data_IF_870497195312
#
_entry.id   IF_870497195312
#
_cell.length_a   1.000
_cell.length_b   1.000
_cell.length_c   1.000
_cell.angle_alpha   90.00
_cell.angle_beta   90.00
_cell.angle_gamma   90.00
#
_symmetry.space_group_name_H-M   'P 1'
#
loop_
_entity.id
_entity.type
_entity.pdbx_description
1 polymer ?
#
# COMPACT_ATOMS: atom_id res chain seq x y z
N UNK A 1 65.42 -1.92 15.07
CA UNK A 1 64.25 -2.06 15.50
C UNK A 1 63.05 -1.34 15.14
N UNK A 2 62.15 -2.20 14.94
CA UNK A 2 61.36 -1.12 14.03
C UNK A 2 59.74 -0.96 15.17
N UNK A 3 59.46 0.33 15.67
CA UNK A 3 58.95 0.85 16.30
C UNK A 3 57.51 0.32 16.06
N UNK A 4 56.56 -1.11 16.49
CA UNK A 4 55.11 -1.10 16.60
C UNK A 4 54.83 -0.45 16.85
N UNK A 5 53.54 0.80 16.92
CA UNK A 5 52.33 1.65 17.33
C UNK A 5 51.64 0.68 17.52
N UNK A 6 51.15 0.76 18.83
CA UNK A 6 49.54 -0.12 19.17
C UNK A 6 48.74 1.19 20.04
N UNK A 7 47.10 0.95 19.57
CA UNK A 7 46.47 2.09 20.38
C UNK A 7 46.44 2.04 21.79
N UNK A 8 46.31 2.81 22.86
CA UNK A 8 45.91 2.81 23.63
C UNK A 8 45.10 2.13 24.31
N UNK A 9 44.45 1.80 25.90
CA UNK A 9 42.98 1.59 25.62
C UNK A 9 41.83 2.95 25.54
N UNK A 10 42.40 4.17 26.14
CA UNK A 10 42.10 5.40 26.00
C UNK A 10 41.51 5.76 24.56
N UNK A 11 42.52 5.36 23.77
CA UNK A 11 42.17 5.72 22.41
C UNK A 11 40.90 5.01 21.84
N UNK A 12 41.22 3.54 22.21
CA UNK A 12 39.82 2.24 21.67
C UNK A 12 38.67 3.25 22.88
N UNK A 13 38.57 3.27 23.76
CA UNK A 13 37.40 3.65 24.62
C UNK A 13 36.57 5.30 23.78
N UNK A 14 37.74 6.19 22.96
CA UNK A 14 37.04 7.68 22.99
C UNK A 14 36.22 7.08 21.86
N UNK A 15 37.06 6.68 20.83
CA UNK A 15 36.90 6.15 19.67
C UNK A 15 35.27 5.39 19.42
N UNK A 16 35.34 4.10 20.20
CA UNK A 16 34.18 3.54 20.38
C UNK A 16 32.94 4.41 21.26
N UNK A 17 33.17 5.00 22.08
CA UNK A 17 32.63 6.02 22.76
C UNK A 17 31.50 6.81 21.43
N UNK A 18 32.42 7.48 20.64
CA UNK A 18 32.19 8.50 19.78
C UNK A 18 30.95 7.85 18.52
N UNK A 19 31.69 6.49 18.23
CA UNK A 19 31.16 5.75 17.40
C UNK A 19 30.03 5.13 18.12
N UNK A 20 29.40 4.83 19.07
CA UNK A 20 28.54 4.39 20.00
C UNK A 20 27.45 5.44 20.08
N UNK A 21 27.68 7.33 19.99
CA UNK A 21 26.67 7.82 20.18
C UNK A 21 26.19 8.67 19.07
N UNK A 22 27.35 8.49 17.73
CA UNK A 22 26.95 9.04 16.11
C UNK A 22 26.01 7.69 15.81
N UNK A 23 25.88 6.38 16.00
CA UNK A 23 25.35 5.25 15.38
C UNK A 23 23.78 5.16 16.67
N UNK A 24 23.72 5.35 17.79
CA UNK A 24 22.76 5.79 18.17
C UNK A 24 21.94 7.19 17.77
N UNK A 25 22.53 7.84 17.06
CA UNK A 25 21.85 9.10 16.74
C UNK A 25 21.32 8.49 15.15
N UNK A 26 22.36 8.09 14.18
CA UNK A 26 21.69 8.09 13.05
C UNK A 26 20.90 6.91 12.54
N UNK A 27 21.36 5.57 13.23
CA UNK A 27 20.93 4.03 12.41
C UNK A 27 19.40 4.12 12.80
N UNK A 28 18.67 4.75 13.74
CA UNK A 28 17.31 4.53 13.65
C UNK A 28 16.63 5.78 12.31
N UNK A 29 17.08 6.50 12.25
CA UNK A 29 16.35 7.48 10.77
C UNK A 29 16.87 6.71 9.86
N UNK A 30 18.03 6.55 9.72
CA UNK A 30 18.59 5.52 8.59
C UNK A 30 17.17 4.48 8.27
N UNK A 31 17.20 3.73 9.08
CA UNK A 31 16.15 2.82 9.19
C UNK A 31 14.91 2.77 8.98
N UNK A 32 14.64 3.79 9.38
CA UNK A 32 13.22 4.68 9.38
C UNK A 32 12.86 4.87 7.73
N UNK A 33 14.09 5.75 7.18
CA UNK A 33 13.84 5.78 6.22
C UNK A 33 13.95 5.07 5.03
N UNK A 34 14.91 4.07 4.92
CA UNK A 34 14.89 2.79 4.54
C UNK A 34 13.59 2.30 4.03
N UNK A 35 13.02 1.95 4.96
CA UNK A 35 11.46 1.54 5.33
C UNK A 35 10.42 1.73 4.47
N UNK A 36 10.38 3.35 4.63
CA UNK A 36 9.59 4.18 3.75
C UNK A 36 9.66 3.87 2.70
N UNK A 37 11.13 4.58 2.06
CA UNK A 37 11.50 3.83 0.75
C UNK A 37 10.98 1.99 0.33
N UNK A 38 11.65 1.45 1.06
CA UNK A 38 11.50 0.07 0.54
C UNK A 38 9.54 -0.18 0.48
N UNK A 39 8.76 0.58 1.26
CA UNK A 39 7.36 0.62 1.57
C UNK A 39 6.84 1.35 0.20
N UNK A 40 7.48 2.48 -0.62
CA UNK A 40 6.60 2.89 -1.53
C UNK A 40 7.53 2.52 -2.72
N UNK A 41 8.27 1.84 -2.88
CA UNK A 41 8.91 1.05 -4.07
C UNK A 41 8.54 -0.07 -4.31
N UNK A 42 7.47 -1.01 -3.35
CA UNK A 42 6.87 -1.93 -3.23
C UNK A 42 5.59 -1.60 -3.67
N UNK A 43 4.75 -0.32 -2.83
CA UNK A 43 3.06 0.51 -3.62
C UNK A 43 3.50 0.40 -5.14
N UNK A 44 4.41 0.99 -5.40
CA UNK A 44 4.99 1.44 -7.32
C UNK A 44 4.76 0.18 -8.14
N UNK A 45 5.84 -0.54 -7.41
CA UNK A 45 5.77 -2.04 -8.26
C UNK A 45 4.43 -2.61 -8.35
N UNK A 46 3.22 -2.62 -6.81
CA UNK A 46 1.98 -3.27 -7.02
C UNK A 46 0.92 -2.03 -8.16
N UNK A 47 0.92 -0.75 -8.27
CA UNK A 47 0.56 -0.09 -8.71
C UNK A 47 0.92 -0.45 -10.44
N UNK A 48 2.16 -0.59 -10.72
CA UNK A 48 2.69 -0.79 -12.44
C UNK A 48 2.38 -2.44 -12.70
N UNK A 49 2.02 -3.32 -11.80
CA UNK A 49 1.47 -4.28 -12.59
C UNK A 49 0.49 -4.41 -11.97
N UNK A 50 -0.57 -3.55 -11.64
CA UNK A 50 -1.97 -3.35 -12.44
C UNK A 50 -2.44 -2.39 -13.25
N UNK A 51 -1.42 -1.19 -13.25
CA UNK A 51 -2.13 -0.70 -14.47
C UNK A 51 -1.80 -1.60 -15.62
N UNK A 52 -0.61 -2.28 -15.97
CA UNK A 52 -0.63 -3.10 -16.96
C UNK A 52 -1.54 -4.24 -17.06
N UNK A 53 -1.59 -4.90 -15.70
CA UNK A 53 -3.19 -5.71 -15.68
C UNK A 53 -3.75 -5.28 -16.63
N UNK A 54 -4.44 -4.52 -15.98
CA UNK A 54 -5.78 -3.60 -16.74
C UNK A 54 -5.77 -3.41 -18.00
N UNK A 55 -4.81 -3.11 -18.55
CA UNK A 55 -4.44 -2.27 -19.89
C UNK A 55 -4.75 -3.50 -21.11
N UNK A 56 -3.87 -4.52 -20.20
CA UNK A 56 -3.55 -6.28 -20.68
C UNK A 56 -5.17 -7.06 -21.20
N UNK A 57 -6.22 -6.57 -19.97
CA UNK A 57 -7.42 -7.34 -19.88
C UNK A 57 -8.21 -6.72 -21.05
N UNK A 58 -8.33 -5.44 -21.00
CA UNK A 58 -9.22 -4.64 -21.86
C UNK A 58 -8.93 -4.40 -23.14
N UNK A 59 -7.70 -5.22 -23.80
CA UNK A 59 -6.74 -5.26 -25.38
C UNK A 59 -7.40 -6.34 -25.39
N UNK A 60 -7.27 -8.20 -24.37
CA UNK A 60 -7.21 -8.67 -24.64
C UNK A 60 -8.64 -9.36 -24.70
N UNK A 61 -9.98 -8.20 -24.03
CA UNK A 61 -11.52 -8.43 -24.88
C UNK A 61 -11.76 -7.49 -25.91
N UNK A 62 -10.74 -7.28 -26.68
CA UNK A 62 -11.13 -6.04 -27.45
C UNK A 62 -11.96 -4.84 -27.23
N UNK A 63 -12.04 -4.70 -25.92
CA UNK A 63 -13.27 -3.65 -25.47
C UNK A 63 -12.55 -2.08 -25.18
N UNK A 64 -13.63 -1.16 -25.18
CA UNK A 64 -13.05 0.25 -24.99
C UNK A 64 -12.90 0.71 -23.71
N UNK A 65 -13.09 -0.11 -22.37
CA UNK A 65 -13.02 -0.02 -21.31
C UNK A 65 -13.52 -1.34 -20.30
N UNK A 66 -13.31 -1.55 -18.85
CA UNK A 66 -13.05 -2.03 -18.09
C UNK A 66 -15.03 -3.20 -17.73
N UNK A 67 -15.45 -1.86 -18.05
CA UNK A 67 -16.85 -2.62 -17.94
C UNK A 67 -17.33 -3.51 -19.17
N UNK A 68 -17.22 -2.81 -20.58
CA UNK A 68 -16.81 -3.83 -21.56
C UNK A 68 -16.44 -4.86 -21.82
N UNK A 69 -14.78 -4.93 -21.18
CA UNK A 69 -14.35 -5.81 -20.76
C UNK A 69 -14.98 -7.20 -19.86
N UNK A 70 -15.83 -6.78 -19.28
CA UNK A 70 -16.78 -8.01 -18.30
C UNK A 70 -16.73 -7.68 -17.40
N UNK A 71 -16.22 -6.68 -16.67
CA UNK A 71 -15.97 -6.34 -14.98
C UNK A 71 -17.32 -5.98 -14.43
N UNK A 72 -18.17 -6.57 -14.16
CA UNK A 72 -19.58 -5.91 -14.24
C UNK A 72 -19.86 -6.57 -12.69
N UNK A 73 -19.02 -7.58 -12.26
CA UNK A 73 -19.84 -8.33 -10.87
C UNK A 73 -18.55 -8.53 -9.34
N UNK A 74 -18.66 -8.86 -8.80
CA UNK A 74 -17.55 -9.30 -7.48
C UNK A 74 -17.02 -10.72 -8.27
N UNK A 75 -17.54 -11.62 -8.61
CA UNK A 75 -16.96 -12.90 -9.78
C UNK A 75 -16.43 -12.63 -11.00
N UNK A 76 -16.51 -11.62 -12.00
CA UNK A 76 -15.64 -10.82 -12.80
C UNK A 76 -14.21 -10.47 -11.98
N UNK A 77 -14.45 -9.54 -11.04
CA UNK A 77 -13.60 -8.85 -10.46
C UNK A 77 -12.45 -9.75 -9.93
N UNK A 78 -12.70 -11.13 -9.53
CA UNK A 78 -12.17 -12.18 -8.96
C UNK A 78 -11.35 -12.71 -10.15
N UNK A 79 -12.37 -13.11 -10.94
CA UNK A 79 -11.53 -13.52 -12.40
C UNK A 79 -10.38 -12.99 -13.08
N UNK A 80 -10.50 -11.53 -13.19
CA UNK A 80 -9.41 -10.86 -13.32
C UNK A 80 -8.09 -10.83 -12.69
N UNK A 81 -8.51 -10.71 -11.25
CA UNK A 81 -7.55 -10.98 -10.07
C UNK A 81 -6.60 -12.45 -10.58
N UNK A 82 -7.52 -13.83 -11.06
CA UNK A 82 -6.73 -14.95 -11.00
C UNK A 82 -6.51 -14.89 -12.47
N UNK A 83 -7.11 -14.52 -13.30
CA UNK A 83 -6.32 -14.60 -14.93
C UNK A 83 -5.20 -13.66 -14.81
N UNK A 84 -4.75 -12.34 -14.22
CA UNK A 84 -3.92 -11.56 -14.61
C UNK A 84 -2.52 -11.41 -13.98
N UNK A 85 -2.83 -12.13 -12.25
CA UNK A 85 -2.12 -12.05 -11.47
C UNK A 85 -1.15 -13.40 -11.31
N UNK A 86 -0.42 -13.45 -11.09
CA UNK A 86 0.19 -14.49 -10.11
C UNK A 86 0.08 -14.85 -8.64
N UNK A 87 -0.80 -15.62 -7.94
CA UNK A 87 -1.50 -16.02 -6.79
C UNK A 87 -0.34 -17.21 -6.19
N UNK A 88 0.04 -17.02 -5.21
CA UNK A 88 0.54 -17.58 -4.45
C UNK A 88 -0.34 -18.20 -3.23
N UNK A 89 -1.38 -17.40 -2.77
CA UNK A 89 -2.38 -17.79 -1.98
C UNK A 89 -3.79 -17.04 -2.27
N UNK A 90 -4.84 -17.70 -1.84
CA UNK A 90 -6.30 -17.60 -2.32
C UNK A 90 -6.69 -18.05 -1.02
N UNK A 91 -7.56 -16.97 -0.68
CA UNK A 91 -8.64 -16.65 0.81
C UNK A 91 -9.77 -16.42 0.48
N UNK A 92 -10.58 -17.71 0.28
CA UNK A 92 -12.16 -16.97 -0.07
C UNK A 92 -12.88 -16.77 1.34
N UNK A 93 -13.85 -15.38 0.83
CA UNK A 93 -14.51 -15.04 1.98
C UNK A 93 -14.02 -15.06 3.17
N UNK A 94 -12.20 -14.62 3.23
CA UNK A 94 -11.76 -14.91 4.42
C UNK A 94 -10.80 -13.39 4.68
N UNK A 95 -10.31 -13.03 5.78
CA UNK A 95 -8.68 -12.21 5.59
C UNK A 95 -7.55 -12.95 5.93
N UNK A 96 -7.63 -14.03 6.45
CA UNK A 96 -6.55 -14.30 7.05
C UNK A 96 -6.64 -16.23 6.36
N UNK A 97 -5.65 -16.44 5.46
CA UNK A 97 -4.32 -16.16 5.83
C UNK A 97 -3.74 -14.88 5.30
N UNK A 98 -4.80 -14.39 3.75
CA UNK A 98 -3.72 -13.47 3.02
C UNK A 98 -3.32 -12.23 3.45
N UNK A 99 -4.19 -12.03 4.72
CA UNK A 99 -4.06 -10.40 5.68
C UNK A 99 -4.05 -10.82 6.92
N UNK A 100 -3.49 -10.01 8.32
CA UNK A 100 -3.80 -9.89 9.04
C UNK A 100 -5.32 -9.73 9.74
N UNK A 101 -5.65 -10.14 11.27
CA UNK A 101 -6.74 -10.02 11.17
C UNK A 101 -7.11 -8.39 11.20
N UNK A 102 -8.39 -7.98 11.49
CA UNK A 102 -8.50 -6.32 10.92
C UNK A 102 -7.96 -5.50 12.53
N UNK A 103 -8.14 -6.14 13.63
CA UNK A 103 -7.27 -6.21 15.04
C UNK A 103 -5.87 -5.85 15.22
N UNK A 104 -5.38 -6.36 13.77
CA UNK A 104 -3.98 -6.28 13.82
C UNK A 104 -3.32 -4.73 13.07
N UNK A 105 -4.41 -4.19 12.47
CA UNK A 105 -4.63 -2.57 12.17
C UNK A 105 -4.46 -1.47 12.67
N UNK A 106 -3.87 -0.70 12.19
CA UNK A 106 -4.05 0.59 13.09
C UNK A 106 -3.67 1.92 12.38
N UNK A 107 -4.13 2.77 12.29
CA UNK A 107 -3.52 4.30 11.59
C UNK A 107 -2.43 4.80 12.06
N UNK A 108 -1.88 5.78 11.11
CA UNK A 108 -0.58 6.08 11.74
C UNK A 108 -0.44 6.64 13.12
N UNK A 109 -1.39 7.45 13.46
CA UNK A 109 -1.58 8.20 14.60
C UNK A 109 -1.84 6.99 15.86
N UNK A 110 -1.82 5.76 15.98
CA UNK A 110 -2.17 4.62 16.42
C UNK A 110 -3.50 4.26 16.88
N UNK A 111 -4.00 5.28 16.31
CA UNK A 111 -5.78 4.15 16.43
C UNK A 111 -6.06 2.94 15.70
N UNK A 112 -6.09 2.32 16.63
CA UNK A 112 -6.63 0.86 15.76
C UNK A 112 -7.87 0.95 14.87
N UNK A 113 -8.04 -0.04 13.90
CA UNK A 113 -9.24 -0.13 12.71
C UNK A 113 -10.41 -0.41 13.59
N UNK A 114 -11.71 -0.58 13.01
CA UNK A 114 -12.79 -1.58 13.69
C UNK A 114 -13.53 -1.72 13.24
N UNK A 115 -14.54 -2.72 12.98
CA UNK A 115 -15.37 -2.80 12.17
C UNK A 115 -15.80 -1.75 11.30
N UNK A 116 -16.20 -2.05 9.81
CA UNK A 116 -16.49 -0.77 8.88
C UNK A 116 -15.13 -0.23 8.00
N UNK A 117 -14.01 -0.16 8.60
CA UNK A 117 -12.89 -0.13 8.10
C UNK A 117 -12.41 -0.80 6.51
N UNK A 118 -13.08 -1.80 6.65
CA UNK A 118 -13.05 -2.41 5.01
C UNK A 118 -13.90 -3.65 5.04
N UNK A 119 -15.04 -4.21 3.77
CA UNK A 119 -15.42 -5.28 3.91
C UNK A 119 -14.58 -6.56 4.03
N UNK A 120 -15.09 -7.22 5.56
CA UNK A 120 -14.47 -8.44 5.49
C UNK A 120 -14.70 -10.03 4.71
N UNK A 121 -16.00 -9.95 3.82
CA UNK A 121 -16.67 -11.02 3.36
C UNK A 121 -15.98 -10.76 1.65
N UNK A 122 -15.11 -10.52 1.53
CA UNK A 122 -14.22 -10.32 0.42
C UNK A 122 -12.97 -11.31 0.05
N UNK A 123 -13.04 -11.77 -1.19
CA UNK A 123 -11.77 -12.51 -1.16
C UNK A 123 -10.55 -11.99 -0.96
N UNK A 124 -9.92 -12.13 -0.45
CA UNK A 124 -7.90 -12.15 -0.53
C UNK A 124 -7.09 -12.46 -1.25
N UNK A 125 -5.99 -12.20 -1.79
CA UNK A 125 -4.99 -12.76 -2.22
C UNK A 125 -3.69 -12.29 -2.15
N UNK A 126 -2.91 -13.34 -2.26
CA UNK A 126 -0.81 -13.13 -2.13
C UNK A 126 -0.51 -12.67 -3.43
N UNK A 127 0.05 -12.28 -4.01
CA UNK A 127 0.34 -12.22 -4.92
C UNK A 127 2.37 -12.84 -4.92
N UNK A 128 2.44 -13.25 -6.26
CA UNK A 128 4.43 -13.60 -5.88
C UNK A 128 4.98 -12.52 -5.80
N UNK A 129 4.78 -11.17 -6.00
CA UNK A 129 5.76 -9.81 -5.41
C UNK A 129 5.40 -9.97 -4.19
N UNK A 130 4.94 -10.71 -3.57
CA UNK A 130 4.97 -10.62 -1.83
C UNK A 130 4.06 -9.67 -1.26
N UNK A 131 3.34 -9.12 -2.45
CA UNK A 131 1.86 -8.30 -1.46
C UNK A 131 0.46 -8.88 -1.52
N UNK A 132 -0.23 -8.29 -0.85
CA UNK A 132 -1.13 -9.06 -0.42
C UNK A 132 -2.89 -8.18 -1.04
N UNK A 133 -3.37 -8.69 -1.49
CA UNK A 133 -4.77 -7.43 -2.29
C UNK A 133 -5.92 -8.06 -1.83
N UNK A 134 -6.54 -7.28 -1.64
CA UNK A 134 -8.18 -7.31 -1.48
C UNK A 134 -8.96 -6.42 -2.29
N UNK A 135 -9.49 -7.28 -4.17
CA UNK A 135 -10.08 -6.59 -4.25
C UNK A 135 -11.65 -6.55 -4.23
N UNK A 136 -12.37 -5.46 -4.47
CA UNK A 136 -13.89 -5.07 -4.32
C UNK A 136 -14.69 -4.47 -5.32
N UNK A 137 -15.68 -4.97 -5.84
CA UNK A 137 -16.49 -4.40 -7.02
C UNK A 137 -17.37 -3.78 -6.33
N UNK A 138 -17.30 -2.36 -6.81
CA UNK A 138 -17.86 -0.83 -5.88
C UNK A 138 -18.30 0.32 -7.10
N UNK A 139 -19.24 -0.24 -7.54
CA UNK A 139 -20.03 1.21 -8.32
C UNK A 139 -20.11 2.75 -7.62
N UNK A 140 -19.33 3.71 -8.36
CA UNK A 140 -20.22 4.81 -7.49
C UNK A 140 -19.57 5.80 -8.64
N UNK A 141 -20.63 6.75 -9.49
CA UNK A 141 -20.09 7.55 -10.49
C UNK A 141 -18.95 6.72 -11.42
N UNK A 142 -18.09 7.08 -11.78
CA UNK A 142 -17.02 6.67 -12.77
C UNK A 142 -15.93 5.24 -12.02
N UNK A 143 -15.42 5.42 -10.57
CA UNK A 143 -15.12 3.95 -10.22
C UNK A 143 -16.11 3.05 -10.35
N UNK A 144 -15.32 1.77 -10.29
CA UNK A 144 -15.89 0.45 -10.17
C UNK A 144 -15.81 -0.84 -9.54
N UNK A 145 -14.62 -0.29 -8.80
CA UNK A 145 -14.17 -0.83 -8.20
C UNK A 145 -12.82 -0.67 -7.10
N UNK A 146 -12.58 -0.85 -5.80
CA UNK A 146 -11.84 -0.36 -5.23
C UNK A 146 -10.62 -1.81 -4.59
N UNK A 147 -9.38 -1.74 -4.33
CA UNK A 147 -8.24 -2.54 -3.81
C UNK A 147 -7.62 -2.27 -2.62
N UNK A 148 -8.09 -3.25 -1.82
CA UNK A 148 -6.89 -2.88 -0.84
C UNK A 148 -5.54 -4.07 -0.92
N UNK A 149 -4.06 -3.19 -0.81
CA UNK A 149 -3.05 -3.31 -1.09
C UNK A 149 -2.23 -3.52 0.38
N UNK A 150 -1.81 -4.55 0.67
CA UNK A 150 -0.54 -5.01 1.84
C UNK A 150 0.45 -5.05 0.73
N UNK A 151 1.55 -4.13 1.36
CA UNK A 151 2.40 -4.52 0.69
C UNK A 151 3.37 -5.86 1.06
N UNK A 152 3.60 -6.00 2.54
CA UNK A 152 3.77 -7.18 3.04
C UNK A 152 3.03 -8.17 3.78
N UNK A 153 2.27 -8.12 3.24
CA UNK A 153 0.95 -9.47 3.54
C UNK A 153 0.64 -9.33 5.21
N UNK A 154 1.21 -10.38 5.53
CA UNK A 154 1.13 -10.98 7.16
C UNK A 154 2.50 -10.15 8.24
N UNK A 155 3.25 -9.49 7.53
CA UNK A 155 4.36 -8.99 7.96
C UNK A 155 3.61 -7.68 8.33
N UNK A 156 4.20 -7.31 10.15
CA UNK A 156 3.96 -5.56 10.49
C UNK A 156 4.75 -4.62 9.74
N UNK A 157 4.72 -3.49 9.91
CA UNK A 157 3.61 -3.16 11.06
C UNK A 157 2.54 -2.84 11.05
N UNK A 158 1.49 -2.95 9.77
CA UNK A 158 0.03 -3.22 9.60
C UNK A 158 -0.65 -2.18 9.94
N UNK A 159 0.41 -0.64 9.71
CA UNK A 159 -0.31 0.63 9.14
C UNK A 159 -0.87 0.80 8.12
N UNK A 160 -2.03 1.50 8.40
CA UNK A 160 -2.87 2.55 7.13
C UNK A 160 -2.09 3.71 6.48
N UNK A 161 -1.26 3.81 5.33
CA UNK A 161 -0.73 4.82 4.38
C UNK A 161 0.67 4.57 4.98
N UNK A 162 0.84 2.90 5.23
CA UNK A 162 2.61 2.83 5.49
C UNK A 162 2.56 1.85 4.58
N UNK A 163 1.92 0.07 4.80
CA UNK A 163 2.04 -1.29 4.25
C UNK A 163 0.70 -1.55 4.19
N UNK A 164 -0.41 -0.85 4.58
CA UNK A 164 -1.40 -1.29 3.68
C UNK A 164 -2.17 0.64 3.11
N UNK A 165 -2.37 -0.12 2.22
CA UNK A 165 -3.46 0.93 0.86
C UNK A 165 -4.04 0.80 0.12
N UNK A 166 -5.46 2.14 0.52
CA UNK A 166 -6.51 1.64 -0.53
C UNK A 166 -6.70 2.50 -1.57
N UNK A 167 -6.39 1.96 -3.01
CA UNK A 167 -6.57 2.31 -4.22
C UNK A 167 -8.06 1.89 -4.66
N UNK A 168 -8.08 3.10 -5.76
CA UNK A 168 -9.69 2.62 -6.30
C UNK A 168 -9.45 3.13 -7.95
N UNK A 169 -10.69 2.82 -8.93
CA UNK A 169 -9.80 2.16 -10.03
C UNK A 169 -11.79 2.32 -11.01
N UNK A 170 -11.15 3.27 -12.01
CA UNK A 170 -12.39 4.19 -12.81
C UNK A 170 -12.34 2.82 -13.74
N UNK A 171 -13.54 2.97 -14.65
CA UNK A 171 -14.41 2.13 -15.50
C UNK A 171 -13.14 2.00 -16.46
N UNK A 172 -12.52 2.97 -17.01
CA UNK A 172 -11.48 3.19 -18.00
C UNK A 172 -9.92 2.60 -17.50
N UNK A 173 -9.93 2.31 -16.23
CA UNK A 173 -8.70 1.96 -15.60
C UNK A 173 -7.53 2.56 -14.95
N UNK A 174 -7.94 3.73 -15.03
CA UNK A 174 -7.28 4.62 -13.90
C UNK A 174 -7.23 4.55 -12.67
N UNK A 175 -6.18 4.75 -11.98
CA UNK A 175 -5.83 4.16 -10.99
C UNK A 175 -5.65 5.72 -10.14
N UNK A 176 -6.46 5.80 -9.15
CA UNK A 176 -6.52 7.34 -7.94
C UNK A 176 -6.71 6.84 -6.90
N UNK A 177 -6.86 7.29 -5.67
CA UNK A 177 -7.60 7.71 -4.50
C UNK A 177 -9.43 7.97 -4.77
N UNK A 178 -9.50 7.88 -3.68
CA UNK A 178 -11.47 8.28 -3.98
C UNK A 178 -11.64 9.55 -2.88
N UNK A 179 -12.93 10.14 -3.00
CA UNK A 179 -13.36 11.37 -2.35
C UNK A 179 -14.93 10.80 -1.83
N UNK A 180 -15.08 10.80 -1.08
CA UNK A 180 -16.72 10.35 -0.93
C UNK A 180 -17.51 11.57 -1.35
N UNK A 181 -18.80 10.99 -2.50
CA UNK A 181 -19.85 11.57 -2.73
C UNK A 181 -19.35 12.82 -3.71
N UNK A 182 -17.88 12.80 -3.87
CA UNK A 182 -17.29 13.92 -5.12
C UNK A 182 -17.20 12.86 -6.20
N UNK A 183 -17.83 12.76 -7.17
CA UNK A 183 -17.69 12.20 -8.80
C UNK A 183 -17.00 12.85 -9.08
N UNK A 184 -15.91 12.80 -9.01
CA UNK A 184 -14.37 13.07 -10.12
C UNK A 184 -13.18 11.92 -9.86
N UNK A 185 -13.30 11.73 -10.97
CA UNK A 185 -12.06 10.56 -11.57
C UNK A 185 -11.34 11.07 -12.53
N UNK A 186 -9.81 11.36 -12.65
CA UNK A 186 -9.20 11.24 -11.51
C UNK A 186 -9.39 12.48 -10.25
N UNK A 187 -8.81 12.11 -9.14
CA UNK A 187 -8.70 13.34 -8.61
C UNK A 187 -7.79 14.00 -8.90
N UNK A 188 -8.18 15.71 -8.28
CA UNK A 188 -7.24 16.59 -8.53
C UNK A 188 -6.22 16.69 -8.23
N UNK A 189 -5.17 17.51 -7.61
CA UNK A 189 -4.17 17.27 -6.43
C UNK A 189 -4.58 18.44 -4.99
N UNK A 190 -5.31 19.14 -5.40
CA UNK A 190 -6.39 19.35 -4.35
C UNK A 190 -7.13 18.76 -3.34
N UNK A 191 -7.88 17.62 -4.36
CA UNK A 191 -9.01 17.32 -3.45
C UNK A 191 -8.17 15.54 -2.61
N UNK A 192 -7.23 15.09 -3.26
CA UNK A 192 -6.38 14.27 -3.11
C UNK A 192 -5.53 14.95 -1.58
N UNK A 193 -4.86 16.13 -1.83
CA UNK A 193 -4.36 16.66 -0.53
C UNK A 193 -5.10 16.75 0.85
N UNK A 194 -6.66 17.00 0.28
CA UNK A 194 -7.97 17.20 1.47
C UNK A 194 -8.06 15.98 1.78
N UNK A 195 -7.49 14.87 0.83
CA UNK A 195 -8.58 13.28 1.45
C UNK A 195 -7.40 13.02 2.14
N UNK A 196 -6.05 13.22 2.45
CA UNK A 196 -5.35 12.96 3.28
C UNK A 196 -5.40 12.86 4.93
N UNK A 197 -6.67 13.72 5.02
CA UNK A 197 -6.87 14.15 6.52
C UNK A 197 -7.72 12.98 6.76
N UNK A 198 -8.58 12.42 5.64
CA UNK A 198 -9.12 11.16 6.11
C UNK A 198 -8.15 9.71 6.55
N UNK A 199 -7.22 10.12 6.06
CA UNK A 199 -5.94 8.43 5.96
C UNK A 199 -5.35 8.75 7.47
N UNK A 200 -4.83 10.36 7.93
CA UNK A 200 -3.89 10.48 8.81
C UNK A 200 -4.72 11.29 10.26
N UNK A 201 -6.07 11.22 9.67
CA UNK A 201 -6.87 11.14 11.14
C UNK A 201 -7.27 9.73 12.26
N UNK A 202 -7.89 10.49 13.29
CA UNK A 202 -8.51 9.10 14.06
C UNK A 202 -10.06 8.57 13.38
N UNK A 203 -10.61 8.94 12.22
CA UNK A 203 -11.90 8.40 11.58
C UNK A 203 -11.51 6.71 11.29
N UNK A 204 -12.08 6.08 11.46
CA UNK A 204 -11.91 4.63 10.38
C UNK A 204 -12.00 4.21 9.68
N UNK A 205 -11.73 5.39 8.40
CA UNK A 205 -11.23 5.52 7.10
C UNK A 205 -10.02 4.60 6.73
N UNK A 206 -10.43 4.23 5.85
CA UNK A 206 -8.83 4.01 5.02
C UNK A 206 -8.29 4.14 3.93
N UNK A 207 -9.12 5.35 3.00
CA UNK A 207 -8.49 5.78 1.87
C UNK A 207 -8.30 7.34 2.09
N UNK A 208 -6.95 7.88 1.25
CA UNK A 208 -6.61 9.10 1.63
C UNK A 208 -5.37 8.97 1.13
N UNK A 209 -4.17 8.17 1.85
CA UNK A 209 -3.21 8.13 2.02
C UNK A 209 -2.19 8.18 0.15
N UNK A 210 -3.25 7.10 -0.45
CA UNK A 210 -2.70 7.32 -1.57
C UNK A 210 -2.94 8.18 -2.30
N UNK A 211 -3.74 8.85 -2.34
CA UNK A 211 -3.79 10.00 -3.39
C UNK A 211 -2.17 11.05 -2.58
N UNK A 212 -1.88 11.05 -1.39
CA UNK A 212 -0.68 12.01 -0.84
C UNK A 212 0.34 11.15 -1.86
N UNK A 213 0.42 9.80 -1.26
CA UNK A 213 1.77 9.54 -2.65
C UNK A 213 1.74 9.80 -3.99
N UNK A 214 0.75 9.65 -4.76
CA UNK A 214 0.67 10.40 -6.15
C UNK A 214 1.27 11.75 -6.51
N UNK A 215 0.65 12.52 -5.60
CA UNK A 215 1.30 14.12 -5.12
C UNK A 215 2.46 14.27 -5.33
N UNK A 216 3.19 13.29 -3.79
CA UNK A 216 4.41 13.74 -3.51
C UNK A 216 5.59 12.40 -4.39
N UNK A 217 5.15 12.44 -5.95
CA UNK A 217 5.90 11.24 -6.67
C UNK A 217 6.30 10.35 -6.24
N UNK A 218 5.90 9.57 -5.43
CA UNK A 218 5.98 8.71 -4.77
C UNK A 218 6.97 8.27 -4.12
N UNK A 219 7.05 9.76 -2.91
CA UNK A 219 7.86 9.54 -1.67
C UNK A 219 6.57 9.31 -0.53
N UNK A 220 7.41 8.86 0.27
CA UNK A 220 6.31 8.78 1.54
C UNK A 220 6.85 9.99 2.68
N UNK A 221 6.53 10.87 2.82
CA UNK A 221 7.00 12.25 3.85
C UNK A 221 6.70 12.34 5.07
N UNK A 222 5.60 11.20 5.52
CA UNK A 222 4.78 11.10 6.74
C UNK A 222 5.81 10.11 7.33
#
# INVERSE_FOLDING_TARGET
MKRMRAFTLAEVLVTLGIIGVVSAMTVPSLMQNYQRQSYVTQLHKVYNELSQSLLSYVNEKNAINLVEAGITSQGAVNTFITSKFKIVQTCSGKITPCFPELTGYKKMNGTALTDGAFTSAANAYVLASGASIRPLYSVEGEKIMNIIVDINGQKGPNIVGRDMMMIFIDKNGLIDDYNRGVNAFPLTKAQRDTNYASCSGSANNTWGCFGKILNDNWEMTY
#
